data_IF_848562478657
#
_entry.id   IF_848562478657
#
_cell.length_a   1.000
_cell.length_b   1.000
_cell.length_c   1.000
_cell.angle_alpha   90.00
_cell.angle_beta   90.00
_cell.angle_gamma   90.00
#
_symmetry.space_group_name_H-M   'P 1'
#
loop_
_entity.id
_entity.type
_entity.pdbx_description
1 polymer ?
#
# COMPACT_ATOMS: atom_id res chain seq x y z
N UNK A 1 -23.94 -10.82 14.88
CA UNK A 1 -23.86 -10.02 13.60
C UNK A 1 -22.67 -10.02 13.31
N UNK A 2 -22.08 -10.50 12.27
CA UNK A 2 -20.55 -10.80 11.67
C UNK A 2 -20.52 -9.22 10.97
N UNK A 3 -19.42 -8.53 11.54
CA UNK A 3 -19.39 -6.90 10.90
C UNK A 3 -19.02 -6.90 9.93
N UNK A 4 -17.61 -7.77 9.73
CA UNK A 4 -16.83 -7.37 8.89
C UNK A 4 -17.56 -8.05 7.28
N UNK A 5 -18.30 -8.58 7.61
CA UNK A 5 -19.17 -9.03 6.64
C UNK A 5 -20.49 -8.29 6.08
N UNK A 6 -20.63 -8.15 6.89
CA UNK A 6 -21.96 -6.56 6.56
C UNK A 6 -21.27 -5.69 6.04
N UNK A 7 -19.63 -4.99 6.47
CA UNK A 7 -19.28 -4.12 5.65
C UNK A 7 -18.85 -4.52 4.25
N UNK A 8 -18.42 -5.53 4.60
CA UNK A 8 -18.19 -6.00 2.53
C UNK A 8 -19.10 -6.22 1.83
N UNK A 9 -20.11 -6.16 2.57
CA UNK A 9 -21.54 -6.82 1.38
C UNK A 9 -21.95 -5.50 0.82
N UNK A 10 -21.87 -4.31 1.67
CA UNK A 10 -22.26 -3.04 1.34
C UNK A 10 -21.78 -2.72 0.07
N UNK A 11 -22.36 -2.24 -0.93
CA UNK A 11 -22.19 -1.74 -2.45
C UNK A 11 -20.83 -0.98 -2.26
N UNK A 12 -20.72 0.11 -1.27
CA UNK A 12 -20.17 1.92 -1.25
C UNK A 12 -18.37 0.86 -0.95
N UNK A 13 -18.54 -0.12 -1.10
CA UNK A 13 -17.18 -0.61 0.20
C UNK A 13 -16.48 -1.38 -0.60
N UNK A 14 -15.14 -0.78 -0.74
CA UNK A 14 -14.46 -1.83 -2.16
C UNK A 14 -13.46 -2.82 -0.93
N UNK A 15 -12.93 -2.44 0.13
CA UNK A 15 -11.74 -3.25 0.95
C UNK A 15 -12.40 -3.08 2.23
N UNK A 16 -12.62 -3.75 2.88
CA UNK A 16 -12.12 -3.85 4.42
C UNK A 16 -10.76 -4.22 5.16
N UNK A 17 -10.02 -3.65 5.92
CA UNK A 17 -9.03 -4.03 6.37
C UNK A 17 -9.04 -3.94 7.81
N UNK A 18 -8.42 -5.05 8.41
CA UNK A 18 -8.38 -5.43 10.00
C UNK A 18 -7.17 -5.80 10.07
N UNK A 19 -6.98 -5.88 11.44
CA UNK A 19 -5.78 -6.05 12.18
C UNK A 19 -6.36 -7.54 13.15
N UNK A 20 -5.66 -8.68 12.80
CA UNK A 20 -6.29 -9.86 13.68
C UNK A 20 -5.13 -10.42 14.73
N UNK A 21 -3.97 -9.93 14.74
CA UNK A 21 -2.74 -9.60 15.51
C UNK A 21 -1.54 -8.58 15.22
N UNK A 22 -0.85 -8.30 15.78
CA UNK A 22 0.34 -7.29 15.79
C UNK A 22 1.47 -7.81 14.72
N UNK A 23 1.03 -8.28 13.55
CA UNK A 23 2.19 -9.38 12.81
C UNK A 23 1.17 -9.08 11.46
N UNK A 24 -0.13 -9.30 12.02
CA UNK A 24 -1.30 -9.85 10.70
C UNK A 24 -2.44 -8.98 10.38
N UNK A 25 -2.66 -8.74 8.73
CA UNK A 25 -3.21 -7.72 8.49
C UNK A 25 -4.32 -8.56 7.47
N UNK A 26 -5.75 -8.74 7.73
CA UNK A 26 -6.30 -9.22 6.37
C UNK A 26 -7.49 -8.08 5.99
N UNK A 27 -7.35 -8.08 4.67
CA UNK A 27 -8.00 -7.45 2.87
C UNK A 27 -8.92 -8.67 2.96
N UNK A 28 -10.15 -7.70 3.25
CA UNK A 28 -11.79 -8.27 3.14
C UNK A 28 -12.17 -7.61 1.87
N UNK A 29 -12.06 -8.51 0.70
CA UNK A 29 -12.91 -7.57 -0.22
C UNK A 29 -13.81 -8.73 -1.07
N UNK A 30 -15.18 -8.04 -2.37
CA UNK A 30 -16.50 -9.07 -2.79
C UNK A 30 -15.94 -10.51 -2.98
N UNK A 31 -14.41 -10.05 -3.78
CA UNK A 31 -13.65 -11.70 -4.16
C UNK A 31 -13.21 -12.43 -3.42
N UNK A 32 -12.50 -12.23 -2.09
CA UNK A 32 -11.93 -13.04 -0.99
C UNK A 32 -11.59 -12.22 -0.42
N UNK A 33 -10.80 -12.95 0.43
CA UNK A 33 -9.77 -12.68 1.91
C UNK A 33 -8.25 -13.17 1.64
N UNK A 34 -7.58 -11.70 1.86
CA UNK A 34 -5.80 -12.04 1.96
C UNK A 34 -4.99 -11.57 3.39
N UNK A 35 -4.43 -12.37 3.51
CA UNK A 35 -3.69 -12.09 4.88
C UNK A 35 -2.40 -11.95 4.45
N UNK A 36 -2.00 -10.52 4.79
CA UNK A 36 -0.52 -10.42 5.14
C UNK A 36 -0.04 -10.26 6.52
N UNK A 37 1.37 -10.86 6.43
CA UNK A 37 2.17 -11.46 7.47
C UNK A 37 3.33 -10.89 7.44
N UNK A 38 3.73 -10.58 8.58
CA UNK A 38 5.29 -10.22 8.77
C UNK A 38 6.14 -11.75 9.57
N UNK A 39 7.50 -11.91 9.41
CA UNK A 39 8.07 -12.66 10.01
C UNK A 39 8.20 -12.29 11.70
N UNK A 40 8.25 -11.22 11.97
CA UNK A 40 8.18 -10.37 13.06
C UNK A 40 6.96 -9.04 13.44
N UNK A 41 7.14 -8.63 14.20
CA UNK A 41 6.71 -7.23 14.29
C UNK A 41 7.29 -6.15 14.40
N UNK A 42 8.99 -6.40 14.09
CA UNK A 42 9.82 -5.63 13.39
C UNK A 42 10.08 -5.41 12.55
N UNK A 43 9.56 -6.58 11.50
CA UNK A 43 9.99 -6.83 9.86
C UNK A 43 9.35 -5.82 9.52
N UNK A 44 9.98 -5.72 7.99
CA UNK A 44 9.24 -4.79 6.81
C UNK A 44 9.09 -5.35 6.20
N UNK A 45 9.36 -6.61 5.82
CA UNK A 45 9.12 -7.20 4.80
C UNK A 45 8.11 -8.09 4.92
N UNK A 46 6.96 -8.31 4.07
CA UNK A 46 5.47 -8.61 4.45
C UNK A 46 5.43 -9.92 3.11
N UNK A 47 4.69 -11.28 3.53
CA UNK A 47 4.05 -11.92 2.77
C UNK A 47 2.73 -11.55 2.49
N UNK A 48 1.99 -12.34 1.64
CA UNK A 48 0.94 -12.37 1.31
C UNK A 48 0.19 -14.23 1.05
N UNK A 49 -0.59 -14.23 1.11
CA UNK A 49 -1.37 -15.51 0.75
C UNK A 49 -2.88 -15.13 0.78
N UNK A 50 -3.87 -15.94 -0.20
CA UNK A 50 -5.02 -15.71 -0.11
C UNK A 50 -5.93 -16.99 0.76
N UNK A 51 -6.49 -16.21 1.30
CA UNK A 51 -7.41 -17.23 2.55
C UNK A 51 -8.49 -17.77 1.89
N UNK A 52 -9.21 -17.42 0.97
CA UNK A 52 -10.24 -17.07 0.91
C UNK A 52 -10.33 -16.26 -0.47
N UNK A 53 -11.31 -17.36 -1.37
CA UNK A 53 -11.34 -16.76 -3.44
C UNK A 53 -9.78 -17.16 -3.93
N UNK A 54 -10.00 -16.90 -5.30
CA UNK A 54 -9.04 -17.23 -6.02
C UNK A 54 -7.70 -15.87 -6.22
N UNK A 55 -8.40 -14.69 -6.68
CA UNK A 55 -7.79 -13.65 -6.75
C UNK A 55 -8.21 -12.25 -6.02
N UNK A 56 -8.18 -12.24 -5.09
CA UNK A 56 -9.39 -11.21 -4.05
C UNK A 56 -8.79 -9.69 -4.31
N UNK A 57 -7.37 -9.36 -5.12
CA UNK A 57 -6.97 -8.08 -5.13
C UNK A 57 -6.50 -7.66 -6.90
N UNK A 58 -6.76 -9.35 -7.57
CA UNK A 58 -6.38 -8.77 -8.80
C UNK A 58 -4.87 -9.08 -9.26
N UNK A 59 -4.15 -9.47 -8.83
CA UNK A 59 -2.64 -9.14 -8.37
C UNK A 59 -2.31 -10.63 -9.14
N UNK A 60 -2.95 -11.88 -9.92
CA UNK A 60 -2.78 -12.85 -10.04
C UNK A 60 -1.72 -12.98 -11.91
N UNK A 61 -2.42 -11.53 -12.20
CA UNK A 61 -2.09 -11.29 -13.75
C UNK A 61 -0.40 -10.13 -13.93
N UNK A 62 0.16 -9.97 -12.92
CA UNK A 62 1.05 -8.74 -12.65
C UNK A 62 2.15 -9.20 -11.84
N UNK A 63 1.51 -9.75 -10.33
CA UNK A 63 2.54 -9.73 -9.72
C UNK A 63 3.11 -11.17 -10.23
N UNK A 64 4.61 -11.29 -9.84
CA UNK A 64 5.32 -12.86 -9.79
C UNK A 64 4.50 -13.85 -8.62
N UNK A 65 4.20 -15.22 -9.09
CA UNK A 65 3.31 -16.17 -8.64
C UNK A 65 4.07 -16.28 -7.13
N UNK A 66 5.21 -16.28 -7.25
CA UNK A 66 6.12 -16.72 -6.02
C UNK A 66 5.91 -15.87 -4.35
N UNK A 67 5.27 -14.39 -5.23
CA UNK A 67 5.31 -13.47 -3.96
C UNK A 67 3.66 -13.65 -3.47
N UNK A 68 3.00 -14.78 -4.21
CA UNK A 68 1.58 -14.57 -3.59
C UNK A 68 1.15 -15.81 -3.11
N UNK A 69 2.50 -16.80 -2.78
CA UNK A 69 2.94 -18.04 -1.93
C UNK A 69 2.98 -17.63 -0.50
N UNK A 70 3.11 -16.60 -0.18
CA UNK A 70 3.18 -16.71 1.65
C UNK A 70 4.23 -16.18 1.81
N UNK A 71 5.27 -16.35 1.38
CA UNK A 71 6.76 -15.89 1.57
C UNK A 71 6.84 -14.80 1.85
N UNK A 72 7.36 -13.85 2.11
CA UNK A 72 8.21 -12.38 2.97
C UNK A 72 8.80 -12.04 1.77
N UNK A 73 8.56 -10.59 1.08
CA UNK A 73 9.15 -9.83 0.37
C UNK A 73 9.44 -8.14 1.01
N UNK A 74 10.37 -8.13 0.44
CA UNK A 74 10.65 -6.46 1.06
C UNK A 74 9.27 -5.41 0.30
N UNK A 75 9.46 -3.55 1.13
CA UNK A 75 8.07 -3.06 0.65
C UNK A 75 8.71 -2.28 -1.04
N UNK A 76 9.87 -2.61 -0.90
CA UNK A 76 10.18 -2.21 -2.20
C UNK A 76 9.97 -3.18 -3.76
N UNK A 77 9.74 -4.59 -3.44
CA UNK A 77 9.77 -5.62 -4.32
C UNK A 77 8.27 -5.37 -4.15
N UNK A 78 7.12 -5.14 -3.06
CA UNK A 78 5.84 -4.69 -3.85
C UNK A 78 5.69 -3.53 -4.27
N UNK A 79 6.14 -2.91 -4.13
CA UNK A 79 6.13 -1.58 -4.22
C UNK A 79 6.23 -1.91 -6.20
N UNK A 80 7.36 -2.69 -6.84
CA UNK A 80 7.45 -2.80 -8.05
C UNK A 80 6.28 -3.76 -8.51
N UNK A 81 6.11 -4.86 -8.17
CA UNK A 81 5.32 -5.93 -8.37
C UNK A 81 3.75 -5.23 -8.60
N UNK A 82 3.70 -4.05 -7.76
CA UNK A 82 1.89 -3.83 -7.58
C UNK A 82 1.63 -2.61 -8.10
N UNK A 83 2.68 -1.71 -8.85
CA UNK A 83 2.61 -0.49 -9.17
C UNK A 83 1.43 -0.16 -10.12
N UNK A 84 1.10 -0.62 -11.02
CA UNK A 84 0.54 -1.39 -12.08
C UNK A 84 -0.61 -2.02 -11.96
N UNK A 85 -1.11 -2.51 -10.76
CA UNK A 85 -2.28 -3.29 -10.45
C UNK A 85 -3.53 -2.03 -10.10
N UNK A 86 -4.54 -2.71 -9.57
CA UNK A 86 -5.61 -2.28 -9.11
C UNK A 86 -5.54 -1.54 -7.78
N UNK A 87 -4.52 -2.33 -7.01
CA UNK A 87 -3.84 -2.21 -5.46
C UNK A 87 -2.61 -1.91 -5.36
N UNK A 88 -2.05 -0.01 -6.10
CA UNK A 88 -0.96 -0.40 -5.99
C UNK A 88 -0.16 0.00 -4.80
N UNK A 89 0.55 -0.71 -4.30
CA UNK A 89 1.65 -0.71 -2.98
C UNK A 89 1.26 -1.05 -2.03
N UNK A 90 -0.50 -1.77 -1.86
CA UNK A 90 -1.56 -1.53 -0.51
C UNK A 90 -0.82 -2.30 0.09
N UNK A 91 -0.02 -3.62 0.10
CA UNK A 91 0.59 -4.40 0.97
C UNK A 91 1.57 -4.21 2.25
N UNK A 92 2.54 -3.10 1.82
CA UNK A 92 3.71 -2.98 3.31
C UNK A 92 2.58 -1.85 3.12
N UNK A 93 1.81 -0.42 3.08
CA UNK A 93 1.21 0.70 3.08
C UNK A 93 0.00 -0.01 4.51
N UNK A 94 -0.24 -0.50 4.04
CA UNK A 94 -1.74 -1.29 4.85
C UNK A 94 -1.09 -1.70 6.01
N UNK A 95 0.11 -2.23 6.34
CA UNK A 95 0.66 -2.48 7.60
C UNK A 95 1.13 -2.02 7.95
N UNK A 96 1.87 -0.55 7.54
CA UNK A 96 2.21 0.29 8.29
C UNK A 96 0.90 1.34 8.87
N UNK A 97 -0.39 1.68 8.09
CA UNK A 97 -0.94 1.79 9.08
C UNK A 97 -1.19 1.47 10.24
N UNK A 98 -1.46 -0.24 10.44
CA UNK A 98 -1.82 -0.49 11.44
C UNK A 98 -0.74 -0.66 12.58
N UNK A 99 0.70 -0.18 12.05
CA UNK A 99 1.86 0.35 12.87
C UNK A 99 1.29 1.58 13.40
N UNK A 100 0.61 2.55 13.05
CA UNK A 100 0.31 3.62 13.95
C UNK A 100 -0.37 3.35 15.50
N UNK A 101 0.24 3.96 16.19
CA UNK A 101 -0.54 4.05 17.40
C UNK A 101 -2.15 4.43 17.84
N UNK A 102 -2.74 5.51 16.90
CA UNK A 102 -4.05 6.15 16.63
C UNK A 102 -4.72 4.61 15.24
N UNK A 103 -4.25 4.42 14.94
CA UNK A 103 -4.91 3.72 14.00
C UNK A 103 -5.92 2.70 14.53
N UNK A 104 -7.46 2.61 13.86
CA UNK A 104 -8.58 1.47 14.61
C UNK A 104 -8.06 0.23 13.87
N UNK A 105 -9.09 -0.53 14.72
CA UNK A 105 -8.74 -2.17 14.34
C UNK A 105 -9.54 -2.26 13.04
N UNK A 106 -10.16 -1.40 12.24
CA UNK A 106 -10.82 -2.02 11.18
C UNK A 106 -11.04 -0.58 10.52
N UNK A 107 -10.02 -0.54 9.28
CA UNK A 107 -10.22 0.68 7.85
C UNK A 107 -10.91 -0.14 7.15
N UNK A 108 -11.87 1.07 6.51
CA UNK A 108 -13.18 0.45 5.65
C UNK A 108 -12.32 1.35 4.15
N UNK A 109 -12.46 0.90 2.94
CA UNK A 109 -12.27 1.91 2.11
C UNK A 109 -13.35 1.62 0.83
N UNK A 110 -13.72 2.95 0.53
CA UNK A 110 -14.70 3.18 -0.28
C UNK A 110 -14.71 2.77 -1.79
N UNK A 111 -15.44 2.12 -2.26
CA UNK A 111 -15.42 1.66 -3.91
C UNK A 111 -15.27 2.61 -4.58
N UNK A 112 -15.09 2.28 -5.50
CA UNK A 112 -14.62 3.75 -6.77
C UNK A 112 -16.05 4.49 -7.17
N UNK A 113 -16.05 5.64 -7.11
CA UNK A 113 -17.30 6.54 -7.58
C UNK A 113 -17.56 6.46 -6.36
N UNK A 114 -17.36 6.15 -4.88
CA UNK A 114 -18.15 6.33 -3.91
C UNK A 114 -17.29 7.04 -2.86
N UNK A 115 -18.26 7.76 -1.99
CA UNK A 115 -17.50 8.50 -0.62
C UNK A 115 -18.62 8.17 0.76
N UNK A 116 -18.10 7.97 2.02
CA UNK A 116 -18.69 7.94 3.04
C UNK A 116 -19.41 9.05 3.48
N UNK A 117 -18.86 10.35 2.92
CA UNK A 117 -19.77 11.15 3.46
C UNK A 117 -20.61 12.04 2.59
N UNK A 118 -21.59 12.45 3.08
CA UNK A 118 -22.32 13.16 2.18
C UNK A 118 -22.64 14.50 1.88
N UNK A 119 -21.80 15.29 2.47
CA UNK A 119 -21.16 16.74 2.22
C UNK A 119 -20.21 17.10 1.45
N UNK A 120 -19.74 16.07 0.02
CA UNK A 120 -18.70 16.27 -0.04
C UNK A 120 -18.81 15.81 -1.72
N UNK A 121 -19.25 16.58 -2.96
CA UNK A 121 -19.21 16.32 -4.01
C UNK A 121 -17.79 15.15 -4.62
N UNK A 122 -17.09 15.29 -4.33
CA UNK A 122 -15.41 14.57 -4.07
C UNK A 122 -14.91 14.12 -3.23
N UNK A 123 -14.35 13.17 -3.01
CA UNK A 123 -12.94 13.23 -2.10
C UNK A 123 -12.09 11.88 -2.36
N UNK A 124 -11.09 11.43 -0.95
CA UNK A 124 -10.05 10.56 -1.85
C UNK A 124 -9.92 10.28 -0.40
N UNK A 125 -9.20 8.76 -0.46
CA UNK A 125 -8.61 8.17 0.73
C UNK A 125 -8.79 6.45 0.78
N UNK A 126 -9.39 6.34 -1.15
CA UNK A 126 -9.16 5.14 -1.40
C UNK A 126 -8.02 4.50 -1.88
N UNK A 127 -7.99 3.14 -2.08
CA UNK A 127 -6.70 2.63 -2.29
C UNK A 127 -6.43 1.78 -3.68
N UNK A 128 -7.41 2.96 -4.54
CA UNK A 128 -7.64 2.25 -5.81
C UNK A 128 -6.36 3.23 -6.57
N UNK A 129 -5.64 3.06 -7.87
CA UNK A 129 -5.12 4.01 -8.58
C UNK A 129 -5.53 5.34 -8.95
N UNK A 130 -6.80 5.64 -9.02
CA UNK A 130 -7.39 7.02 -8.73
C UNK A 130 -6.85 7.57 -7.48
N UNK A 131 -6.63 7.29 -6.74
CA UNK A 131 -6.41 8.14 -5.45
C UNK A 131 -5.00 7.76 -4.97
N UNK A 132 -4.65 7.39 -5.28
CA UNK A 132 -2.71 6.91 -4.68
C UNK A 132 -1.74 6.95 -5.81
N UNK A 133 -1.79 7.32 -7.28
CA UNK A 133 -1.19 8.07 -7.71
C UNK A 133 -1.26 9.41 -7.74
N UNK A 134 0.04 10.21 -7.30
CA UNK A 134 0.15 11.55 -7.44
C UNK A 134 1.49 11.81 -9.04
N UNK A 135 1.61 13.33 -8.84
CA UNK A 135 3.13 13.45 -9.78
C UNK A 135 4.11 14.21 -8.63
N UNK A 136 5.38 13.87 -9.30
CA UNK A 136 6.76 14.35 -8.40
C UNK A 136 7.06 14.92 -9.99
N UNK A 137 7.61 16.26 -9.73
CA UNK A 137 8.38 16.91 -10.59
C UNK A 137 9.82 17.50 -9.60
N UNK A 138 11.00 17.36 -10.26
CA UNK A 138 11.85 17.92 -9.35
C UNK A 138 12.99 18.50 -10.66
N UNK A 139 13.22 19.68 -10.40
CA UNK A 139 14.02 20.44 -10.70
C UNK A 139 15.15 21.00 -9.92
N UNK A 140 16.85 21.61 -10.37
CA UNK A 140 17.31 21.94 -9.33
C UNK A 140 18.95 21.38 -9.65
N UNK A 141 19.98 21.68 -9.22
CA UNK A 141 21.11 21.44 -9.28
C UNK A 141 21.52 19.97 -8.79
N UNK A 142 21.92 19.28 -9.55
CA UNK A 142 22.06 17.57 -9.30
C UNK A 142 20.91 16.74 -9.40
N UNK A 143 19.96 17.36 -9.52
CA UNK A 143 18.76 16.62 -10.39
C UNK A 143 18.66 16.59 -11.99
N UNK A 144 18.91 14.75 -11.61
CA UNK A 144 18.87 14.27 -13.63
C UNK A 144 18.16 14.64 -14.35
N UNK A 145 18.45 15.02 -15.58
CA UNK A 145 16.96 15.50 -16.58
C UNK A 145 16.68 14.16 -17.19
N UNK A 146 15.73 13.36 -16.39
CA UNK A 146 15.28 12.24 -17.20
C UNK A 146 14.03 11.99 -16.49
N UNK A 147 13.15 11.15 -17.03
CA UNK A 147 11.50 10.42 -16.85
C UNK A 147 12.06 9.06 -15.97
N UNK A 148 12.07 9.01 -14.47
CA UNK A 148 12.20 7.80 -14.46
C UNK A 148 10.52 7.23 -14.93
N UNK A 149 10.99 5.85 -14.96
CA UNK A 149 9.84 5.17 -14.97
C UNK A 149 9.57 3.98 -14.05
N UNK A 150 10.77 3.75 -13.13
CA UNK A 150 10.16 2.90 -12.08
C UNK A 150 9.30 3.68 -10.51
N UNK A 151 8.13 3.10 -10.24
CA UNK A 151 7.34 3.92 -9.21
C UNK A 151 8.47 4.12 -8.07
N UNK A 152 7.71 5.60 -7.76
CA UNK A 152 8.34 5.62 -6.63
C UNK A 152 7.03 6.35 -5.15
N UNK A 153 7.68 6.40 -4.11
CA UNK A 153 6.56 6.85 -2.58
C UNK A 153 6.62 8.30 -2.55
N UNK A 154 5.68 8.99 -2.14
CA UNK A 154 5.72 10.19 -1.63
C UNK A 154 7.38 10.53 -0.14
N UNK A 155 7.21 9.38 0.01
CA UNK A 155 8.47 9.66 1.26
C UNK A 155 9.72 9.11 1.09
N UNK A 156 10.06 8.76 -0.48
CA UNK A 156 11.25 8.97 -1.12
C UNK A 156 11.86 10.61 -1.33
N UNK A 157 10.73 11.60 -1.20
CA UNK A 157 11.08 13.09 -1.41
C UNK A 157 11.92 13.44 0.03
N UNK A 158 12.08 13.05 1.03
CA UNK A 158 12.63 13.75 2.04
C UNK A 158 14.05 13.35 1.83
N UNK A 159 14.57 11.76 1.85
CA UNK A 159 15.49 11.18 1.88
C UNK A 159 16.66 11.60 0.22
N UNK A 160 15.92 11.86 -0.89
CA UNK A 160 16.52 12.35 -1.72
C UNK A 160 16.51 13.82 -1.58
N UNK A 161 16.31 14.79 -1.11
CA UNK A 161 16.25 16.42 -0.99
C UNK A 161 17.73 16.27 0.15
N UNK A 162 17.73 15.26 1.36
CA UNK A 162 18.89 15.23 2.28
C UNK A 162 20.57 15.24 1.25
N UNK A 163 20.01 14.20 0.40
CA UNK A 163 20.71 13.48 -0.55
C UNK A 163 21.65 14.75 -1.07
N UNK A 164 20.73 15.33 -1.85
CA UNK A 164 21.11 16.62 -2.76
C UNK A 164 21.41 17.67 -1.62
N UNK A 165 21.56 17.85 -0.75
CA UNK A 165 22.02 18.71 0.01
C UNK A 165 23.14 18.62 0.86
N UNK A 166 23.81 17.16 0.39
CA UNK A 166 24.73 16.62 0.81
C UNK A 166 24.59 16.40 2.67
N UNK A 167 23.52 16.22 3.20
CA UNK A 167 23.13 15.97 4.72
C UNK A 167 23.07 14.55 4.80
N UNK A 168 23.47 14.08 6.00
CA UNK A 168 23.18 12.66 6.34
C UNK A 168 21.46 12.58 6.15
N UNK A 169 21.32 11.03 5.31
CA UNK A 169 20.14 10.34 5.51
C UNK A 169 19.83 9.37 6.86
N UNK A 170 18.50 10.12 7.63
CA UNK A 170 18.39 8.95 8.79
C UNK A 170 18.27 7.40 7.94
N UNK A 171 18.61 6.53 8.83
CA UNK A 171 18.38 4.97 8.50
C UNK A 171 16.89 4.21 8.90
N UNK A 172 16.25 5.24 9.66
CA UNK A 172 15.39 4.76 10.61
C UNK A 172 13.86 5.21 9.62
N UNK A 173 14.16 5.88 8.10
CA UNK A 173 12.85 5.96 7.61
C UNK A 173 12.61 5.18 6.94
N UNK A 174 11.23 5.09 6.38
CA UNK A 174 10.59 4.37 5.24
C UNK A 174 11.37 4.52 3.96
N UNK A 175 11.23 5.84 3.90
CA UNK A 175 12.34 6.24 2.05
C UNK A 175 13.08 6.09 1.73
N UNK A 176 13.65 6.30 0.40
CA UNK A 176 14.82 5.93 -0.01
C UNK A 176 15.18 7.22 -0.96
N UNK A 177 16.31 7.22 -1.24
CA UNK A 177 16.56 8.54 -2.33
C UNK A 177 16.54 8.11 -3.62
N UNK A 178 15.82 8.76 -4.30
CA UNK A 178 15.33 8.42 -5.70
C UNK A 178 16.41 8.91 -6.54
N UNK A 179 17.97 9.60 -6.43
CA UNK A 179 18.96 10.25 -7.10
C UNK A 179 19.73 8.81 -7.44
N UNK A 180 20.11 8.39 -7.20
CA UNK A 180 20.89 6.90 -6.89
C UNK A 180 19.67 5.19 -6.95
N UNK A 181 19.30 5.01 -7.98
CA UNK A 181 19.36 3.91 -9.27
C UNK A 181 19.08 3.68 -9.69
#
# INVERSE_FOLDING_TARGET
MDLIRALRDAEAVDVVAYRPAADRVHLVTKKGIVELARPSPESRDVSLRTLRGDDPLGYSAHVPPEMLLGKPHSPEAWLQATADTQYPDLVPQIMAYFDAPRAGDIAVFAAPGWDFSKKHKAGHGGVRPAEMFTVLLMAGPGVPHERRAAPVRAVDVVPTLLELLGRPVPTDIDGRSILRK
#
